data_IF_016529962679
#
_entry.id   IF_016529962679
#
_cell.length_a   1.000
_cell.length_b   1.000
_cell.length_c   1.000
_cell.angle_alpha   90.00
_cell.angle_beta   90.00
_cell.angle_gamma   90.00
#
_symmetry.space_group_name_H-M   'P 1'
#
loop_
_entity.id
_entity.type
_entity.pdbx_description
1 polymer ?
#
# COMPACT_ATOMS: atom_id res chain seq x y z
N UNK A 1 -30.59 -1.32 23.24
CA UNK A 1 -32.11 -1.93 22.52
C UNK A 1 -32.41 -0.56 21.28
N UNK A 2 -31.55 -1.01 19.92
CA UNK A 2 -31.90 -0.37 18.99
C UNK A 2 -32.93 -0.23 17.97
N UNK A 3 -33.90 0.42 17.75
CA UNK A 3 -35.38 0.34 17.42
C UNK A 3 -35.18 0.21 16.02
N UNK A 4 -34.39 1.00 15.64
CA UNK A 4 -33.94 1.31 14.00
C UNK A 4 -32.83 1.96 13.65
N UNK A 5 -32.21 1.84 12.37
CA UNK A 5 -30.74 2.47 11.77
C UNK A 5 -31.33 2.77 10.59
N UNK A 6 -30.59 4.07 10.17
CA UNK A 6 -30.63 4.53 8.89
C UNK A 6 -29.31 4.90 8.79
N UNK A 7 -28.90 3.78 7.55
CA UNK A 7 -27.66 3.84 7.16
C UNK A 7 -27.21 4.27 5.85
N UNK A 8 -26.30 5.44 5.62
CA UNK A 8 -26.41 5.77 4.12
C UNK A 8 -24.64 5.56 3.58
N UNK A 9 -24.36 5.18 2.62
CA UNK A 9 -22.99 5.06 2.26
C UNK A 9 -22.49 5.66 1.12
N UNK A 10 -21.81 5.92 1.00
CA UNK A 10 -21.10 6.54 -0.33
C UNK A 10 -19.97 6.57 -0.33
N UNK A 11 -19.41 6.48 -1.65
CA UNK A 11 -17.72 5.49 -1.88
C UNK A 11 -17.27 6.72 -2.70
N UNK A 12 -16.09 6.87 -2.52
CA UNK A 12 -15.50 8.12 -3.27
C UNK A 12 -13.96 7.25 -4.44
N UNK A 13 -13.80 6.31 -3.91
CA UNK A 13 -13.06 5.02 -4.98
C UNK A 13 -14.20 4.37 -5.95
N UNK A 14 -13.75 4.34 -7.28
CA UNK A 14 -14.47 3.71 -7.85
C UNK A 14 -14.54 1.99 -7.60
N UNK A 15 -15.85 0.98 -7.76
CA UNK A 15 -16.30 0.19 -7.29
C UNK A 15 -15.31 -0.84 -8.37
N UNK A 16 -14.87 -1.89 -7.61
CA UNK A 16 -14.84 -3.10 -8.43
C UNK A 16 -13.00 -3.16 -8.74
N UNK A 17 -11.97 -1.74 -8.22
CA UNK A 17 -10.59 -2.28 -8.86
C UNK A 17 -9.92 -2.96 -8.29
N UNK A 18 -10.64 -3.21 -7.27
CA UNK A 18 -9.69 -4.45 -6.29
C UNK A 18 -8.70 -3.33 -5.26
N UNK A 19 -9.22 -1.95 -4.58
CA UNK A 19 -8.65 -1.76 -3.69
C UNK A 19 -8.98 -1.47 -2.30
N UNK A 20 -9.69 -2.43 -2.11
CA UNK A 20 -10.24 -2.50 -0.65
C UNK A 20 -11.46 -2.09 -0.22
N UNK A 21 -12.27 -1.72 -1.35
CA UNK A 21 -13.52 -1.12 -0.96
C UNK A 21 -14.23 -2.59 -0.36
N UNK A 22 -14.56 -3.43 -0.20
CA UNK A 22 -15.37 -4.22 0.10
C UNK A 22 -14.50 -4.23 1.75
N UNK A 23 -13.57 -4.44 1.93
CA UNK A 23 -13.09 -4.14 3.73
C UNK A 23 -13.10 -2.73 4.05
N UNK A 24 -13.50 -1.17 3.02
CA UNK A 24 -13.73 -0.03 3.98
C UNK A 24 -15.47 -0.06 4.39
N UNK A 25 -15.94 -0.77 3.34
CA UNK A 25 -17.43 -0.98 3.77
C UNK A 25 -17.92 -1.99 5.15
N UNK A 26 -17.21 -2.62 4.81
CA UNK A 26 -17.47 -3.83 6.00
C UNK A 26 -16.63 -3.25 7.11
N UNK A 27 -15.96 -2.44 7.17
CA UNK A 27 -15.08 -1.49 8.64
C UNK A 27 -16.42 -0.22 8.92
N UNK A 28 -16.71 0.69 8.00
CA UNK A 28 -17.55 1.57 8.26
C UNK A 28 -18.70 0.69 8.74
N UNK A 29 -19.50 -0.12 8.56
CA UNK A 29 -20.48 -1.03 8.60
C UNK A 29 -20.42 -1.05 10.19
N UNK A 30 -19.38 -2.10 10.50
CA UNK A 30 -19.08 -2.95 11.76
C UNK A 30 -18.77 -1.92 12.71
N UNK A 31 -17.92 -0.66 12.25
CA UNK A 31 -17.96 0.41 13.53
C UNK A 31 -19.21 1.59 13.91
N UNK A 32 -20.31 1.72 12.67
CA UNK A 32 -21.68 2.55 13.40
C UNK A 32 -22.31 1.36 14.00
N UNK A 33 -22.17 0.44 13.45
CA UNK A 33 -22.87 -0.23 14.58
C UNK A 33 -22.84 -0.74 15.81
N UNK A 34 -21.16 -1.02 15.73
CA UNK A 34 -20.27 -1.08 17.55
C UNK A 34 -20.92 0.13 17.80
N UNK A 35 -20.75 1.30 17.53
CA UNK A 35 -21.03 2.45 18.36
C UNK A 35 -22.49 2.28 18.21
N UNK A 36 -23.38 2.36 17.64
CA UNK A 36 -24.44 2.66 18.01
C UNK A 36 -25.07 1.40 18.96
N UNK A 37 -24.95 0.53 19.32
CA UNK A 37 -25.29 -0.56 20.14
C UNK A 37 -24.50 -0.12 21.41
N UNK A 38 -23.64 0.73 21.83
CA UNK A 38 -22.77 1.09 22.81
C UNK A 38 -21.76 0.07 23.18
N UNK A 39 -21.02 -1.00 22.48
CA UNK A 39 -20.06 -1.98 22.21
C UNK A 39 -18.84 -1.10 22.73
N UNK A 40 -18.34 -0.15 21.44
CA UNK A 40 -17.47 0.82 21.60
C UNK A 40 -18.28 2.08 22.27
N UNK A 41 -17.13 3.04 22.58
CA UNK A 41 -17.38 4.57 22.50
C UNK A 41 -17.40 5.29 21.43
N UNK A 42 -17.49 6.64 21.63
CA UNK A 42 -16.75 7.78 20.73
C UNK A 42 -15.88 8.11 20.54
N UNK A 43 -15.16 7.74 19.41
CA UNK A 43 -13.85 7.92 19.42
C UNK A 43 -13.37 9.11 19.75
N UNK A 44 -12.02 8.87 20.43
CA UNK A 44 -11.15 10.03 21.31
C UNK A 44 -9.74 10.50 21.09
N UNK A 45 -8.97 9.63 19.82
CA UNK A 45 -7.96 9.64 19.55
C UNK A 45 -7.92 10.71 18.71
N UNK A 46 -7.12 11.73 18.38
CA UNK A 46 -7.02 12.38 17.14
C UNK A 46 -5.94 12.06 15.94
N UNK A 47 -6.51 12.01 14.85
CA UNK A 47 -6.05 11.61 13.46
C UNK A 47 -5.12 12.51 12.64
N UNK A 48 -4.96 12.46 11.86
CA UNK A 48 -3.65 13.43 11.04
C UNK A 48 -4.32 14.95 10.65
N UNK A 49 -5.67 14.58 10.28
CA UNK A 49 -6.53 15.68 10.16
C UNK A 49 -7.27 16.22 11.75
N UNK A 50 -7.21 17.56 11.52
CA UNK A 50 -7.78 17.79 13.09
C UNK A 50 -9.51 18.01 13.40
N UNK A 51 -10.22 17.13 12.36
CA UNK A 51 -11.40 17.23 12.39
C UNK A 51 -11.95 16.27 12.66
N UNK A 52 -10.99 14.95 12.39
CA UNK A 52 -10.85 13.63 12.18
C UNK A 52 -10.87 12.87 13.83
N UNK A 53 -11.26 11.97 14.28
CA UNK A 53 -10.90 11.30 15.43
C UNK A 53 -10.92 9.79 15.00
N UNK A 54 -10.29 9.23 15.76
CA UNK A 54 -9.91 7.65 15.71
C UNK A 54 -10.15 6.95 16.83
N UNK A 55 -10.64 5.78 17.37
CA UNK A 55 -10.55 4.82 18.43
C UNK A 55 -8.99 4.47 18.78
N UNK A 56 -9.44 3.97 20.09
CA UNK A 56 -7.86 3.66 20.77
C UNK A 56 -7.74 1.71 20.05
N UNK A 57 -6.44 1.74 20.42
CA UNK A 57 -6.16 0.28 19.51
C UNK A 57 -7.26 -0.77 20.20
N UNK A 58 -7.08 -1.02 21.50
CA UNK A 58 -8.49 -2.28 21.87
C UNK A 58 -9.20 -1.90 20.89
N UNK A 59 -10.03 -0.93 20.45
CA UNK A 59 -11.24 -0.86 20.02
C UNK A 59 -11.38 -1.29 18.68
N UNK A 60 -10.21 -0.69 18.30
CA UNK A 60 -9.47 -0.83 16.60
C UNK A 60 -9.65 -2.37 16.60
N UNK A 61 -8.94 -2.87 17.86
CA UNK A 61 -8.95 -4.76 16.93
C UNK A 61 -10.33 -5.32 17.28
N UNK A 62 -11.26 -4.41 17.90
CA UNK A 62 -12.49 -5.01 18.26
C UNK A 62 -13.06 -4.67 16.62
N UNK A 63 -13.10 -3.75 16.32
CA UNK A 63 -14.06 -3.29 14.98
C UNK A 63 -12.59 -4.43 13.72
N UNK A 64 -11.65 -4.50 13.40
CA UNK A 64 -10.96 -5.18 12.84
C UNK A 64 -11.72 -6.57 12.52
N UNK A 65 -12.08 -7.44 13.87
CA UNK A 65 -12.11 -8.60 14.12
C UNK A 65 -13.54 -9.10 13.46
N UNK A 66 -14.53 -8.22 13.51
CA UNK A 66 -16.23 -7.71 13.24
C UNK A 66 -15.47 -7.33 11.81
N UNK A 67 -14.90 -6.73 11.40
CA UNK A 67 -14.87 -6.30 10.15
C UNK A 67 -14.58 -7.46 9.21
N UNK A 68 -13.42 -8.17 9.77
CA UNK A 68 -13.33 -9.30 9.10
C UNK A 68 -14.12 -10.37 8.73
N UNK A 69 -14.63 -10.83 9.63
CA UNK A 69 -15.95 -11.81 10.14
C UNK A 69 -16.81 -11.27 8.94
N UNK A 70 -17.30 -9.89 9.01
CA UNK A 70 -18.78 -9.87 8.16
C UNK A 70 -18.05 -9.58 6.47
N UNK A 71 -16.34 -9.52 6.17
CA UNK A 71 -15.81 -9.91 5.30
C UNK A 71 -15.57 -11.23 4.55
N UNK A 72 -15.68 -11.98 5.77
CA UNK A 72 -15.55 -13.34 5.38
C UNK A 72 -17.19 -13.97 4.84
N UNK A 73 -17.94 -13.28 5.43
CA UNK A 73 -19.20 -13.69 5.02
C UNK A 73 -19.78 -13.59 3.63
N UNK A 74 -19.19 -12.32 3.21
CA UNK A 74 -19.30 -11.91 1.65
C UNK A 74 -18.32 -12.94 1.12
N UNK A 75 -17.21 -12.85 1.13
CA UNK A 75 -16.24 -13.52 0.24
C UNK A 75 -15.74 -15.07 0.44
N UNK A 76 -16.29 -15.50 1.53
CA UNK A 76 -16.31 -16.99 1.80
C UNK A 76 -14.82 -16.69 3.02
N UNK A 77 -13.79 -16.83 2.06
CA UNK A 77 -12.41 -16.58 2.54
C UNK A 77 -11.50 -15.39 2.61
N UNK A 78 -11.78 -14.94 3.72
CA UNK A 78 -10.78 -13.03 3.38
C UNK A 78 -10.19 -13.46 4.27
N UNK A 79 -8.70 -13.10 3.31
CA UNK A 79 -7.68 -12.18 4.49
C UNK A 79 -7.27 -12.27 5.72
N UNK A 80 -8.49 -11.08 5.82
CA UNK A 80 -8.32 -10.08 6.58
C UNK A 80 -7.91 -8.48 6.48
N UNK A 81 -7.16 -8.35 5.58
CA UNK A 81 -5.82 -7.74 5.24
C UNK A 81 -6.52 -6.51 4.85
N UNK A 82 -7.29 -6.24 4.08
CA UNK A 82 -8.17 -5.34 3.76
C UNK A 82 -9.03 -4.79 4.84
N UNK A 83 -9.51 -5.65 5.52
CA UNK A 83 -10.35 -5.15 6.93
C UNK A 83 -9.13 -4.23 7.71
N UNK A 84 -7.80 -5.11 7.93
CA UNK A 84 -7.07 -4.71 8.80
C UNK A 84 -6.39 -3.13 8.52
N UNK A 85 -6.12 -3.32 6.88
CA UNK A 85 -5.56 -1.94 6.59
C UNK A 85 -6.78 -0.55 6.65
N UNK A 86 -8.05 -1.13 6.15
CA UNK A 86 -8.76 -0.14 6.30
C UNK A 86 -9.32 0.28 7.78
N UNK A 87 -8.97 -0.79 8.82
CA UNK A 87 -8.90 -0.28 10.15
C UNK A 87 -8.01 0.47 11.35
N UNK A 88 -6.67 0.47 10.46
CA UNK A 88 -5.68 1.06 11.31
C UNK A 88 -4.70 1.97 10.55
N UNK A 89 -5.48 1.98 9.01
CA UNK A 89 -4.75 2.57 8.02
C UNK A 89 -2.95 2.35 8.06
N UNK A 90 -2.71 3.18 7.70
CA UNK A 90 -0.95 3.21 7.36
C UNK A 90 -0.36 2.11 6.52
N UNK A 91 0.62 1.92 6.43
CA UNK A 91 1.21 0.38 5.31
C UNK A 91 1.57 -0.65 6.39
N UNK A 92 1.37 -1.31 5.88
CA UNK A 92 1.78 -2.73 6.86
C UNK A 92 2.51 -4.26 5.83
N UNK A 93 3.13 -4.24 6.25
CA UNK A 93 3.93 -5.66 5.73
C UNK A 93 2.98 -6.71 6.65
N UNK A 94 2.48 -7.74 5.42
CA UNK A 94 1.59 -9.18 5.45
C UNK A 94 2.88 -10.48 5.01
N UNK A 95 2.69 -11.14 6.47
CA UNK A 95 3.14 -12.25 5.67
C UNK A 95 2.01 -13.64 6.40
N UNK A 96 1.29 -14.54 5.35
CA UNK A 96 0.17 -15.68 5.98
C UNK A 96 1.34 -16.26 7.40
N UNK A 97 0.50 -16.13 8.26
CA UNK A 97 0.79 -17.53 9.72
C UNK A 97 1.63 -16.15 10.48
N UNK A 98 1.70 -15.06 10.41
CA UNK A 98 2.35 -14.31 11.25
C UNK A 98 1.25 -12.73 11.16
N UNK A 99 1.52 -12.22 12.11
CA UNK A 99 1.15 -11.16 12.57
C UNK A 99 1.28 -9.76 11.37
N UNK A 100 0.43 -8.81 10.87
CA UNK A 100 0.65 -7.76 10.18
C UNK A 100 1.16 -6.57 10.86
N UNK A 101 2.53 -6.53 10.00
CA UNK A 101 3.47 -5.41 11.37
C UNK A 101 2.36 -4.19 10.40
N UNK A 102 2.29 -2.90 11.29
CA UNK A 102 2.60 -1.66 10.77
C UNK A 102 3.45 -1.14 10.98
N UNK A 103 4.01 -0.51 9.70
CA UNK A 103 5.12 0.77 9.55
C UNK A 103 4.19 1.81 9.77
N UNK A 104 5.39 2.38 11.02
CA UNK A 104 4.30 3.89 11.49
C UNK A 104 5.74 5.19 11.18
N UNK A 105 6.85 4.98 11.09
CA UNK A 105 7.30 5.95 10.53
C UNK A 105 7.40 6.11 8.78
N UNK A 106 6.80 6.08 8.09
CA UNK A 106 6.19 6.13 6.48
C UNK A 106 6.23 7.60 6.10
N UNK A 107 7.75 7.86 4.91
CA UNK A 107 7.42 9.25 4.64
C UNK A 107 5.50 9.42 3.71
N UNK A 108 5.29 10.94 3.46
CA UNK A 108 4.76 11.05 2.34
C UNK A 108 4.82 10.27 1.34
N UNK A 109 4.11 9.20 0.52
CA UNK A 109 3.95 8.29 -0.43
C UNK A 109 2.52 9.04 -1.28
N UNK A 110 2.82 9.55 -2.05
CA UNK A 110 2.11 10.64 -3.12
C UNK A 110 2.36 9.60 -4.34
N UNK A 111 0.92 8.67 -4.91
CA UNK A 111 1.54 7.74 -6.14
C UNK A 111 0.38 8.17 -7.21
N UNK A 112 0.86 7.87 -8.38
CA UNK A 112 -0.39 7.96 -9.39
C UNK A 112 -1.31 6.34 -9.27
N UNK A 113 -2.70 6.45 -9.53
CA UNK A 113 -2.97 5.48 -9.71
C UNK A 113 -3.83 5.39 -11.14
N UNK A 114 -3.25 4.48 -12.44
CA UNK A 114 -4.17 4.28 -12.96
C UNK A 114 -5.37 2.96 -13.32
N UNK A 115 -6.41 3.28 -13.16
CA UNK A 115 -7.72 2.20 -14.10
C UNK A 115 -7.38 1.86 -15.29
N UNK A 116 -7.29 0.95 -15.91
CA UNK A 116 -7.52 0.55 -17.15
C UNK A 116 -8.48 0.11 -18.00
N UNK A 117 -9.62 0.33 -16.89
CA UNK A 117 -11.27 0.00 -17.03
C UNK A 117 -11.46 -1.55 -17.60
N UNK A 118 -10.75 -2.37 -17.59
CA UNK A 118 -10.38 -3.64 -17.95
C UNK A 118 -11.12 -4.59 -16.48
N UNK A 119 -12.36 -4.92 -17.01
CA UNK A 119 -12.80 -5.97 -15.99
C UNK A 119 -11.79 -7.54 -16.01
N UNK A 120 -11.69 -8.07 -14.38
CA UNK A 120 -10.66 -8.91 -14.31
C UNK A 120 -11.07 -10.04 -13.35
N UNK A 121 -11.15 -11.34 -13.53
CA UNK A 121 -11.20 -12.70 -12.73
C UNK A 121 -10.29 -12.60 -12.15
N UNK A 122 -10.55 -12.40 -10.17
CA UNK A 122 -9.26 -13.04 -9.65
C UNK A 122 -8.94 -14.27 -9.35
N UNK A 123 -10.33 -15.52 -9.34
CA UNK A 123 -10.09 -16.59 -9.53
C UNK A 123 -9.21 -17.15 -10.69
N UNK A 124 -9.48 -16.36 -12.12
CA UNK A 124 -8.82 -16.91 -13.61
C UNK A 124 -7.25 -16.31 -12.84
N UNK A 125 -6.88 -15.05 -12.49
CA UNK A 125 -5.48 -14.76 -12.30
C UNK A 125 -4.87 -16.24 -11.77
N UNK A 126 -5.56 -16.15 -10.08
CA UNK A 126 -4.84 -17.01 -9.53
C UNK A 126 -4.61 -18.64 -9.66
N UNK A 127 -6.04 -19.37 -10.58
CA UNK A 127 -5.53 -20.10 -11.08
C UNK A 127 -4.40 -20.52 -11.89
N UNK A 128 -4.21 -19.07 -13.30
CA UNK A 128 -2.93 -18.96 -14.04
C UNK A 128 -1.89 -19.35 -12.97
N UNK A 129 -2.00 -18.67 -12.24
CA UNK A 129 -0.59 -18.49 -11.21
C UNK A 129 -0.20 -19.82 -10.98
N UNK A 130 -0.93 -20.49 -10.16
CA UNK A 130 -1.23 -22.09 -9.72
C UNK A 130 -0.91 -23.08 -10.81
N UNK A 131 -1.27 -22.92 -12.04
CA UNK A 131 -1.11 -24.06 -13.10
C UNK A 131 0.73 -23.82 -13.85
N UNK A 132 0.90 -22.25 -13.82
CA UNK A 132 2.34 -22.64 -14.08
C UNK A 132 3.25 -22.72 -12.90
N UNK A 133 2.82 -23.07 -11.65
CA UNK A 133 3.47 -23.15 -10.55
C UNK A 133 3.68 -24.60 -10.86
N UNK A 134 2.48 -25.33 -11.09
CA UNK A 134 2.57 -26.74 -10.72
C UNK A 134 3.43 -26.90 -12.37
N UNK A 135 3.17 -26.63 -13.57
CA UNK A 135 3.97 -26.92 -14.47
C UNK A 135 5.61 -26.62 -14.33
N UNK A 136 6.09 -25.43 -13.47
CA UNK A 136 7.28 -25.32 -13.47
C UNK A 136 8.03 -24.88 -12.09
N UNK A 137 7.70 -25.62 -11.21
CA UNK A 137 7.76 -25.11 -9.39
C UNK A 137 9.31 -24.78 -9.31
N UNK A 138 10.40 -25.15 -10.05
CA UNK A 138 11.57 -24.51 -9.59
C UNK A 138 11.37 -22.99 -10.11
N UNK A 139 11.63 -22.63 -11.35
CA UNK A 139 11.35 -21.80 -11.70
C UNK A 139 10.49 -20.36 -11.10
N UNK A 140 9.37 -20.67 -10.83
CA UNK A 140 8.12 -20.40 -9.94
C UNK A 140 8.74 -19.92 -9.07
N UNK A 141 9.10 -20.55 -7.84
CA UNK A 141 9.50 -20.74 -6.65
C UNK A 141 10.41 -19.23 -6.38
N UNK A 142 11.79 -19.51 -7.25
CA UNK A 142 12.89 -18.34 -7.67
C UNK A 142 12.09 -17.08 -8.13
N UNK A 143 10.82 -17.13 -8.69
CA UNK A 143 10.11 -15.64 -8.85
C UNK A 143 9.61 -15.27 -7.78
N UNK A 144 8.98 -16.37 -6.68
CA UNK A 144 8.48 -15.83 -5.56
C UNK A 144 9.29 -15.26 -4.25
N UNK A 145 10.36 -16.12 -4.42
CA UNK A 145 12.01 -15.49 -3.33
C UNK A 145 12.07 -14.05 -3.76
N UNK A 146 12.51 -13.79 -4.84
CA UNK A 146 12.47 -12.55 -5.75
C UNK A 146 11.47 -11.54 -5.10
N UNK A 147 10.42 -12.12 -5.70
CA UNK A 147 9.21 -10.81 -4.63
C UNK A 147 9.47 -10.82 -3.33
N UNK A 148 9.55 -11.65 -2.79
CA UNK A 148 9.72 -11.62 -1.13
C UNK A 148 10.68 -10.64 -0.50
N UNK A 149 12.19 -10.72 -1.51
CA UNK A 149 12.77 -9.98 -1.53
C UNK A 149 13.17 -8.53 -1.74
N UNK A 150 11.95 -8.36 -2.98
CA UNK A 150 11.25 -7.03 -3.10
C UNK A 150 10.62 -6.60 -2.21
N UNK A 151 9.96 -7.47 -1.42
CA UNK A 151 8.74 -6.85 -0.26
C UNK A 151 9.72 -6.32 0.92
N UNK A 152 10.18 -7.17 1.50
CA UNK A 152 11.25 -7.05 2.31
C UNK A 152 11.89 -5.96 2.40
N UNK A 153 13.03 -5.74 0.84
CA UNK A 153 13.79 -4.53 0.63
C UNK A 153 13.07 -3.14 0.65
N UNK A 154 11.67 -3.08 -0.09
CA UNK A 154 10.84 -2.22 0.42
C UNK A 154 10.56 -1.71 1.51
N UNK A 155 10.06 -2.99 2.53
CA UNK A 155 9.85 -2.48 4.00
C UNK A 155 11.04 -2.00 4.58
N UNK A 156 12.36 -1.79 4.57
CA UNK A 156 13.33 -0.98 5.00
C UNK A 156 13.82 0.01 4.47
N UNK A 157 13.27 0.62 3.29
CA UNK A 157 13.50 1.80 2.44
C UNK A 157 11.94 2.71 3.25
N UNK A 158 10.54 2.37 3.38
CA UNK A 158 9.76 2.69 4.13
C UNK A 158 10.27 2.43 5.77
N UNK A 159 10.55 2.01 6.24
CA UNK A 159 10.54 1.81 7.95
C UNK A 159 11.80 2.38 7.88
N UNK A 160 11.66 3.48 8.07
CA UNK A 160 12.69 4.75 9.10
C UNK A 160 13.51 4.66 9.99
N UNK A 161 12.29 3.52 10.94
CA UNK A 161 12.97 3.32 12.59
C UNK A 161 14.34 2.00 12.40
N UNK A 162 14.81 1.67 11.26
CA UNK A 162 15.48 0.74 11.12
C UNK A 162 16.96 1.66 11.00
N UNK A 163 17.06 2.91 10.77
CA UNK A 163 18.30 4.04 10.09
C UNK A 163 19.11 4.82 11.49
N UNK A 164 18.23 4.66 12.95
CA UNK A 164 18.95 5.59 14.01
C UNK A 164 19.11 4.57 14.86
N UNK A 165 19.89 3.32 15.06
CA UNK A 165 20.45 2.76 16.38
C UNK A 165 21.21 1.46 16.12
N UNK A 166 22.79 1.81 15.73
CA UNK A 166 23.98 0.88 16.16
C UNK A 166 25.25 1.40 15.54
N UNK A 167 25.86 1.83 16.47
CA UNK A 167 27.01 1.88 16.81
C UNK A 167 27.26 2.18 18.60
N UNK A 168 27.63 0.74 18.69
CA UNK A 168 28.68 0.14 20.18
C UNK A 168 30.01 0.72 19.87
N UNK A 169 30.29 2.17 20.31
CA UNK A 169 31.42 1.95 20.87
C UNK A 169 31.93 1.04 22.22
N UNK A 170 32.65 0.09 22.16
CA UNK A 170 32.90 -0.50 23.02
C UNK A 170 34.48 -0.55 23.14
N UNK A 171 35.03 0.30 24.54
CA UNK A 171 36.51 -0.40 24.94
C UNK A 171 37.55 0.71 24.62
N UNK A 172 38.22 1.10 25.56
CA UNK A 172 39.45 1.74 25.71
C UNK A 172 40.44 1.08 25.36
N UNK A 173 41.69 1.51 25.10
CA UNK A 173 43.03 1.91 25.15
C UNK A 173 43.65 0.68 24.83
N UNK A 174 45.12 0.79 23.95
CA UNK A 174 46.19 0.35 24.16
C UNK A 174 47.41 1.08 23.08
N UNK A 175 48.20 1.99 23.11
CA UNK A 175 49.28 2.39 22.76
C UNK A 175 49.79 2.11 21.46
N UNK A 176 50.17 3.32 20.69
CA UNK A 176 52.12 3.24 20.38
C UNK A 176 52.13 3.25 18.82
N UNK A 177 52.45 4.75 18.59
CA UNK A 177 53.70 4.38 17.86
C UNK A 177 53.85 4.71 15.62
N UNK A 178 53.80 5.71 15.12
CA UNK A 178 54.97 6.19 13.86
C UNK A 178 54.01 5.87 12.74
N UNK A 179 53.90 6.43 11.89
CA UNK A 179 54.54 6.97 10.19
C UNK A 179 54.13 5.71 9.72
N UNK A 180 53.51 6.27 8.67
CA UNK A 180 54.05 5.94 7.47
C UNK A 180 53.17 6.80 6.32
N UNK A 181 53.43 7.81 5.58
CA UNK A 181 52.25 8.22 4.71
C UNK A 181 52.29 7.27 2.87
N UNK A 182 51.37 6.78 3.22
CA UNK A 182 50.94 6.16 1.56
C UNK A 182 49.74 6.56 0.76
N UNK A 183 50.02 7.63 0.08
CA UNK A 183 49.18 7.95 -1.23
C UNK A 183 48.43 6.46 -1.63
N UNK A 184 47.40 6.15 -1.69
CA UNK A 184 46.14 5.53 -2.16
C UNK A 184 45.25 6.51 -3.13
N UNK A 185 45.27 7.24 -3.78
CA UNK A 185 44.11 7.70 -4.49
C UNK A 185 43.41 6.28 -4.69
N UNK A 186 41.99 6.45 -3.74
CA UNK A 186 41.00 5.81 -4.46
C UNK A 186 39.99 7.03 -4.63
N UNK A 187 39.94 6.93 -6.06
CA UNK A 187 38.81 7.78 -6.97
C UNK A 187 37.88 7.05 -6.38
N UNK A 188 37.19 7.65 -5.83
CA UNK A 188 35.23 8.24 -4.79
C UNK A 188 34.71 8.26 -6.18
N UNK A 189 34.43 7.60 -7.31
CA UNK A 189 33.49 7.81 -8.19
C UNK A 189 32.16 8.63 -7.61
N UNK A 190 31.92 9.25 -7.90
CA UNK A 190 30.59 9.63 -6.94
C UNK A 190 28.92 9.31 -7.86
N UNK A 191 29.19 7.96 -7.40
CA UNK A 191 27.72 6.92 -7.10
C UNK A 191 26.68 7.46 -6.75
N UNK A 192 26.02 8.48 -7.49
CA UNK A 192 25.12 9.19 -7.10
C UNK A 192 24.15 8.19 -6.25
N UNK A 193 23.89 8.11 -4.54
CA UNK A 193 23.04 7.26 -4.12
C UNK A 193 21.53 8.18 -4.53
N UNK A 194 21.06 7.02 -4.92
CA UNK A 194 19.28 6.77 -5.70
C UNK A 194 18.71 7.02 -4.15
N UNK A 195 17.40 7.73 -4.28
CA UNK A 195 16.47 8.22 -3.36
C UNK A 195 15.93 7.36 -3.14
N UNK A 196 15.09 7.44 -1.92
CA UNK A 196 14.18 6.07 -1.53
C UNK A 196 12.90 6.06 -2.58
N UNK A 197 12.76 7.17 -3.38
CA UNK A 197 11.68 6.70 -3.94
C UNK A 197 12.08 6.37 -5.61
N UNK A 198 13.35 6.78 -5.70
CA UNK A 198 13.72 5.74 -7.38
C UNK A 198 13.84 4.47 -6.61
N UNK A 199 14.69 4.36 -5.21
CA UNK A 199 14.38 2.80 -5.19
C UNK A 199 13.28 2.07 -5.09
N UNK A 200 12.10 3.02 -4.28
CA UNK A 200 10.73 2.20 -4.66
C UNK A 200 9.66 1.91 -5.60
N UNK A 201 10.45 2.63 -7.05
CA UNK A 201 10.06 2.66 -7.95
C UNK A 201 10.91 1.56 -8.42
N UNK A 202 12.25 1.47 -8.54
CA UNK A 202 13.08 0.02 -9.36
C UNK A 202 12.59 -1.04 -8.82
N UNK A 203 12.10 -1.16 -7.60
CA UNK A 203 11.43 -2.08 -6.77
C UNK A 203 10.08 -2.10 -7.75
N UNK A 204 9.51 -1.34 -7.37
CA UNK A 204 8.36 -1.66 -8.16
C UNK A 204 8.21 -1.95 -9.78
N UNK A 205 8.96 -1.41 -10.49
CA UNK A 205 9.54 -1.70 -11.86
C UNK A 205 10.28 -3.57 -12.22
N UNK A 206 10.77 -3.72 -11.33
CA UNK A 206 11.32 -5.10 -11.28
C UNK A 206 10.12 -6.08 -10.77
N UNK A 207 9.14 -5.69 -9.53
CA UNK A 207 8.23 -6.74 -9.14
C UNK A 207 6.68 -6.59 -10.73
N UNK A 208 6.73 -5.76 -11.07
CA UNK A 208 6.06 -5.80 -12.26
C UNK A 208 6.41 -6.98 -13.44
N UNK A 209 7.92 -6.97 -13.66
CA UNK A 209 8.42 -7.75 -14.55
C UNK A 209 8.02 -9.34 -14.35
N UNK A 210 8.06 -9.62 -13.40
CA UNK A 210 8.13 -10.66 -11.90
C UNK A 210 6.41 -11.00 -12.13
N UNK A 211 5.42 -10.15 -12.01
CA UNK A 211 4.34 -10.57 -12.18
C UNK A 211 3.93 -10.56 -13.84
N UNK A 212 4.01 -9.95 -14.70
CA UNK A 212 4.18 -10.38 -16.53
C UNK A 212 4.58 -11.77 -16.45
N UNK A 213 5.71 -12.19 -15.99
CA UNK A 213 6.60 -13.47 -16.41
C UNK A 213 5.62 -14.66 -15.46
N UNK A 214 5.03 -14.55 -14.12
CA UNK A 214 3.80 -15.14 -14.07
C UNK A 214 2.32 -15.01 -14.51
N UNK A 215 2.18 -14.89 -15.59
CA UNK A 215 0.98 -14.42 -16.80
C UNK A 215 0.04 -14.11 -16.34
N UNK A 216 0.20 -12.94 -15.55
CA UNK A 216 -0.71 -12.48 -14.90
C UNK A 216 -0.67 -10.68 -15.39
N UNK A 217 0.12 -10.30 -16.45
CA UNK A 217 -0.29 -8.93 -17.14
C UNK A 217 -1.53 -9.26 -18.34
N UNK A 218 -1.47 -7.57 -18.89
CA UNK A 218 -2.85 -7.22 -19.92
C UNK A 218 -1.92 -6.54 -20.55
N UNK A 219 -2.81 -6.44 -22.23
CA UNK A 219 -1.96 -5.57 -23.07
C UNK A 219 -2.14 -4.08 -22.67
N UNK A 220 -3.70 -3.35 -21.86
CA UNK A 220 -4.16 -2.61 -21.69
C UNK A 220 -3.22 -1.96 -20.13
N UNK A 221 -2.49 -2.83 -19.38
CA UNK A 221 -1.58 -2.58 -18.63
C UNK A 221 0.19 -2.56 -19.17
N UNK A 222 0.10 -2.88 -20.21
CA UNK A 222 1.63 -2.83 -20.97
C UNK A 222 1.85 -1.29 -21.62
N UNK A 223 0.16 -0.89 -21.86
CA UNK A 223 0.02 0.33 -22.81
C UNK A 223 0.25 1.27 -21.81
N UNK A 224 -0.62 1.49 -20.80
CA UNK A 224 -0.25 1.82 -19.40
C UNK A 224 1.31 2.48 -19.00
N UNK A 225 1.72 1.39 -19.09
CA UNK A 225 3.11 1.36 -18.57
C UNK A 225 4.06 1.89 -19.48
N UNK A 226 3.64 1.57 -20.93
CA UNK A 226 4.26 2.27 -22.68
C UNK A 226 4.35 3.97 -22.06
N UNK A 227 3.08 4.46 -21.61
CA UNK A 227 2.31 6.04 -21.60
C UNK A 227 3.53 6.47 -20.20
N UNK A 228 3.21 5.68 -19.15
CA UNK A 228 4.23 6.44 -18.09
C UNK A 228 5.65 6.29 -18.36
N UNK A 229 6.22 5.57 -19.04
CA UNK A 229 7.55 5.37 -18.94
C UNK A 229 8.53 6.33 -19.85
N UNK A 230 7.50 7.07 -20.58
CA UNK A 230 8.00 8.50 -21.32
C UNK A 230 7.97 9.32 -20.51
N UNK A 231 7.43 9.41 -19.30
CA UNK A 231 7.79 10.65 -18.30
C UNK A 231 8.77 9.64 -17.27
N UNK A 232 9.28 8.94 -17.59
CA UNK A 232 10.27 8.33 -16.37
C UNK A 232 9.70 7.67 -15.16
N UNK A 233 8.02 7.07 -15.56
CA UNK A 233 7.66 6.53 -14.23
C UNK A 233 7.39 5.36 -14.77
N UNK A 234 7.83 4.42 -13.74
CA UNK A 234 7.37 3.05 -14.26
C UNK A 234 7.06 2.42 -12.82
N UNK A 235 5.56 1.98 -13.38
CA UNK A 235 4.11 1.61 -12.29
C UNK A 235 3.94 0.19 -12.65
N UNK A 236 3.41 -0.38 -11.51
CA UNK A 236 3.19 -1.44 -11.04
C UNK A 236 1.89 -1.87 -11.09
N UNK A 237 1.40 -3.27 -11.59
CA UNK A 237 0.04 -3.74 -11.12
C UNK A 237 -0.35 -3.86 -9.49
N UNK A 238 -1.46 -3.70 -9.74
CA UNK A 238 -1.93 -4.09 -8.01
C UNK A 238 -2.97 -4.77 -7.76
N UNK A 239 -2.94 -5.26 -6.81
CA UNK A 239 -4.04 -6.97 -6.81
C UNK A 239 -4.13 -8.31 -8.01
N UNK A 240 -4.73 -8.44 -8.52
CA UNK A 240 -4.78 -10.07 -9.07
C UNK A 240 -4.03 -9.92 -10.23
N UNK A 241 -4.17 -8.52 -11.31
CA UNK A 241 -3.55 -8.47 -12.52
C UNK A 241 -4.72 -9.05 -13.64
N UNK A 242 -4.00 -9.08 -14.82
CA UNK A 242 -5.24 -9.22 -16.22
C UNK A 242 -6.24 -8.08 -16.05
N UNK A 243 -5.76 -7.05 -15.97
CA UNK A 243 -6.44 -5.77 -16.43
C UNK A 243 -6.52 -5.20 -14.57
N UNK A 244 -7.61 -4.39 -14.74
CA UNK A 244 -7.77 -3.18 -12.94
C UNK A 244 -6.64 -2.24 -12.77
N UNK A 245 -5.82 -1.68 -12.03
CA UNK A 245 -5.24 -0.86 -11.46
C UNK A 245 -3.63 -1.23 -11.76
N UNK A 246 -2.84 -0.07 -12.06
CA UNK A 246 -1.36 0.03 -11.70
C UNK A 246 -1.25 1.58 -10.64
N UNK A 247 -0.31 1.46 -10.48
CA UNK A 247 -0.01 2.51 -9.43
C UNK A 247 1.96 2.42 -9.67
N UNK A 248 2.08 3.85 -9.59
CA UNK A 248 3.78 4.42 -9.35
C UNK A 248 4.02 4.99 -8.17
N UNK A 249 5.35 5.12 -7.60
CA UNK A 249 5.51 6.08 -6.65
C UNK A 249 5.62 7.91 -7.41
N UNK A 250 5.00 8.84 -6.59
CA UNK A 250 5.69 10.25 -7.36
C UNK A 250 6.49 10.58 -6.22
N UNK A 251 7.70 11.49 -6.58
CA UNK A 251 8.61 11.76 -6.00
C UNK A 251 7.85 13.06 -5.50
N UNK A 252 8.31 13.53 -4.39
CA UNK A 252 7.78 14.62 -3.69
C UNK A 252 7.40 16.39 -4.44
N UNK A 253 8.77 16.49 -5.43
CA UNK A 253 9.30 17.34 -6.40
C UNK A 253 8.90 17.15 -7.72
N UNK A 254 7.97 16.56 -8.20
CA UNK A 254 6.98 16.17 -9.51
C UNK A 254 6.43 17.93 -9.77
N UNK A 255 7.02 17.89 -10.59
CA UNK A 255 6.01 19.50 -11.45
C UNK A 255 4.52 19.32 -11.51
N UNK A 256 3.57 19.80 -10.96
CA UNK A 256 2.57 19.75 -11.26
C UNK A 256 1.67 19.78 -13.00
N UNK A 257 2.31 20.65 -13.87
CA UNK A 257 2.47 20.25 -14.82
C UNK A 257 3.09 19.00 -15.64
N UNK A 258 3.59 18.37 -15.31
CA UNK A 258 4.13 17.26 -15.40
C UNK A 258 3.39 15.94 -15.78
N UNK A 259 2.44 16.17 -14.11
CA UNK A 259 1.35 15.29 -13.48
C UNK A 259 0.07 15.79 -14.52
N UNK A 260 -0.28 17.23 -14.86
CA UNK A 260 -1.65 17.43 -15.41
C UNK A 260 -1.04 17.01 -16.70
N UNK A 261 -0.11 16.81 -17.26
CA UNK A 261 0.35 16.32 -18.70
C UNK A 261 0.34 14.97 -19.08
N UNK A 262 0.65 14.05 -18.08
CA UNK A 262 0.03 12.58 -17.57
C UNK A 262 -1.12 12.59 -17.85
N UNK A 263 -2.12 12.97 -16.77
CA UNK A 263 -3.63 12.88 -16.78
C UNK A 263 -4.01 13.02 -17.94
N UNK A 264 -3.64 14.07 -19.18
CA UNK A 264 -4.20 14.35 -19.90
C UNK A 264 -3.92 13.13 -20.86
N UNK A 265 -2.39 12.89 -21.30
CA UNK A 265 -2.53 11.22 -21.93
C UNK A 265 -3.18 9.92 -21.89
N UNK A 266 -3.44 9.74 -20.34
CA UNK A 266 -3.79 8.66 -19.61
C UNK A 266 -5.36 8.90 -20.10
N UNK A 267 -5.83 9.93 -19.94
CA UNK A 267 -7.40 10.24 -20.38
C UNK A 267 -7.70 9.85 -21.42
N UNK A 268 -6.69 10.77 -22.54
CA UNK A 268 -7.65 10.47 -23.64
C UNK A 268 -6.93 9.12 -24.50
N UNK A 269 -6.34 8.16 -23.69
CA UNK A 269 -6.04 6.70 -24.05
C UNK A 269 -7.29 5.89 -23.84
N UNK A 270 -8.01 6.47 -22.87
CA UNK A 270 -9.15 5.95 -22.50
C UNK A 270 -9.27 5.30 -20.77
N UNK A 271 -8.33 5.66 -20.02
CA UNK A 271 -7.88 5.38 -18.99
C UNK A 271 -8.33 6.55 -17.90
N UNK A 272 -8.64 6.45 -16.40
CA UNK A 272 -8.78 7.15 -15.27
C UNK A 272 -7.59 7.23 -14.61
N UNK A 273 -7.16 8.13 -13.80
CA UNK A 273 -6.04 8.76 -13.38
C UNK A 273 -6.55 9.15 -12.05
N UNK A 274 -6.18 8.89 -10.87
CA UNK A 274 -5.79 9.63 -9.67
C UNK A 274 -4.77 9.65 -9.04
N UNK A 275 -4.47 10.47 -7.99
CA UNK A 275 -3.27 10.68 -7.03
C UNK A 275 -3.65 10.84 -5.66
N UNK A 276 -4.10 9.86 -5.07
CA UNK A 276 -4.09 9.04 -3.68
C UNK A 276 -2.54 9.42 -3.16
N UNK A 277 -2.74 9.89 -1.64
CA UNK A 277 -1.76 9.53 -1.04
C UNK A 277 -2.08 8.29 -0.35
N UNK A 278 -0.76 7.39 -0.11
CA UNK A 278 -1.03 6.45 0.63
C UNK A 278 -0.70 6.21 2.10
N UNK A 279 -1.03 5.69 3.08
CA UNK A 279 -0.94 5.45 4.44
C UNK A 279 -2.29 6.35 5.19
N UNK A 280 -3.03 6.15 4.87
CA UNK A 280 -4.13 7.37 5.14
C UNK A 280 -4.44 6.85 7.01
N UNK A 281 -5.12 7.32 7.62
CA UNK A 281 -5.12 6.91 9.11
C UNK A 281 -6.20 5.72 9.14
N UNK A 282 -7.22 5.09 8.27
CA UNK A 282 -7.86 4.39 8.56
C UNK A 282 -8.70 4.44 8.89
N UNK A 283 -9.85 4.30 9.66
CA UNK A 283 -11.15 4.18 9.90
C UNK A 283 -11.47 5.55 11.10
N UNK A 284 -12.07 6.78 10.61
CA UNK A 284 -12.01 7.50 11.31
C UNK A 284 -13.56 8.05 11.31
N UNK A 285 -13.68 8.68 12.30
CA UNK A 285 -14.87 9.73 12.41
C UNK A 285 -14.52 11.42 12.27
N UNK A 286 -15.65 12.13 11.45
CA UNK A 286 -15.59 13.13 10.80
C UNK A 286 -16.85 14.22 11.59
N UNK A 287 -15.77 15.40 12.17
CA UNK A 287 -16.67 16.10 13.33
C UNK A 287 -17.38 17.27 12.58
N UNK A 288 -18.02 17.27 11.67
CA UNK A 288 -19.03 18.18 10.98
C UNK A 288 -20.33 18.28 12.04
N UNK A 289 -20.23 19.44 11.45
CA UNK A 289 -21.89 20.36 12.20
C UNK A 289 -23.29 19.83 11.84
N UNK A 290 -23.47 18.62 11.70
CA UNK A 290 -24.83 18.12 11.24
C UNK A 290 -24.97 16.83 12.14
N UNK A 291 -26.71 16.79 12.32
CA UNK A 291 -26.75 15.66 13.42
C UNK A 291 -26.54 14.50 13.09
N UNK A 292 -26.01 14.07 11.92
CA UNK A 292 -25.23 12.34 11.24
C UNK A 292 -24.21 12.49 11.56
N UNK A 293 -23.45 11.12 12.01
CA UNK A 293 -22.17 10.96 12.51
C UNK A 293 -22.14 10.39 10.95
N UNK A 294 -20.33 11.05 10.38
CA UNK A 294 -20.06 10.82 9.04
C UNK A 294 -18.60 9.50 9.62
N UNK A 295 -18.51 8.41 9.19
CA UNK A 295 -17.71 7.15 9.77
C UNK A 295 -16.71 7.01 8.14
N UNK A 296 -15.61 7.08 7.79
CA UNK A 296 -14.91 6.73 6.94
C UNK A 296 -13.90 5.60 7.17
N UNK A 297 -13.26 4.82 6.23
CA UNK A 297 -12.21 4.02 6.35
C UNK A 297 -11.53 4.49 4.89
N UNK A 298 -10.72 4.52 5.14
CA UNK A 298 -9.52 4.85 3.14
C UNK A 298 -8.47 3.49 2.79
#
# INVERSE_FOLDING_TARGET
>A
NLLAVKVTIRFKLPSCVGLGSSGAYCVCIATSLLCATGIIPCPNAQTSCADTLTWSDNHLEVIRRWSASAESLIHGRASGLDAAVCTYGGICSYKLGYPTQRLLNCPDLKVILVNSKVERSTVRMVTTVKEKLKRFPAVVDCIFNSMDAISLESVKILDKSSSTGSVCTDSANSSSSAEDEKHSMTSSEPGSMMDDYSRLNELSRINNQLLIALGVGHPKIDHICTILARYGIYPKMTGAGGGGCVFAFLKPDTPQTLVEMIHREVVASGFEMWQPMLGSDGIVLHMKRFDINVISAK
#
